data_IF_113749568840
#
_entry.id   IF_113749568840
#
_cell.length_a   1.000
_cell.length_b   1.000
_cell.length_c   1.000
_cell.angle_alpha   90.00
_cell.angle_beta   90.00
_cell.angle_gamma   90.00
#
_symmetry.space_group_name_H-M   'P 1'
#
loop_
_entity.id
_entity.type
_entity.pdbx_description
1 polymer ?
#
# COMPACT_ATOMS: atom_id res chain seq x y z
N UNK A 1 -6.41 -13.62 13.30
CA UNK A 1 -5.93 -12.25 13.76
C UNK A 1 -5.44 -11.76 12.61
N UNK A 2 -4.38 -11.96 11.59
CA UNK A 2 -3.97 -10.63 10.63
C UNK A 2 -4.87 -10.77 9.30
N UNK A 3 -6.34 -11.26 8.80
CA UNK A 3 -6.37 -11.06 7.58
C UNK A 3 -7.15 -9.59 8.09
N UNK A 4 -8.00 -9.25 9.51
CA UNK A 4 -8.69 -8.48 9.26
C UNK A 4 -7.85 -7.34 9.56
N UNK A 5 -6.85 -7.38 10.44
CA UNK A 5 -6.08 -5.64 10.28
C UNK A 5 -4.86 -5.51 9.24
N UNK A 6 -5.08 -6.58 8.10
CA UNK A 6 -4.42 -6.68 6.65
C UNK A 6 -5.80 -5.53 6.20
N UNK A 7 -6.49 -6.57 5.86
CA UNK A 7 -7.89 -5.41 5.40
C UNK A 7 -8.52 -4.32 6.16
N UNK A 8 -8.48 -3.71 7.36
CA UNK A 8 -8.16 -2.48 8.16
C UNK A 8 -7.64 -1.30 6.92
N UNK A 9 -6.04 -1.53 7.08
CA UNK A 9 -4.61 -1.29 7.16
C UNK A 9 -4.88 -0.90 5.53
N UNK A 10 -5.24 -1.78 4.67
CA UNK A 10 -5.63 -1.83 3.25
C UNK A 10 -6.55 -0.64 2.93
N UNK A 11 -7.71 -0.93 3.56
CA UNK A 11 -8.62 0.09 3.49
C UNK A 11 -8.66 1.82 4.22
N UNK A 12 -7.71 1.67 4.98
CA UNK A 12 -7.17 2.92 5.34
C UNK A 12 -6.41 3.91 4.37
N UNK A 13 -5.65 2.62 3.46
CA UNK A 13 -4.67 3.10 2.58
C UNK A 13 -5.49 3.66 1.12
N UNK A 14 -6.69 2.53 0.89
CA UNK A 14 -7.38 3.42 -0.05
C UNK A 14 -7.92 4.97 -0.20
N UNK A 15 -8.79 4.94 1.11
CA UNK A 15 -9.31 5.90 1.34
C UNK A 15 -8.53 6.83 1.01
N UNK A 16 -7.00 7.21 2.06
CA UNK A 16 -6.10 8.20 1.64
C UNK A 16 -6.03 8.28 -0.20
N UNK A 17 -5.91 7.40 -1.10
CA UNK A 17 -6.07 7.44 -2.17
C UNK A 17 -6.90 8.01 -3.12
N UNK A 18 -7.82 7.34 -2.35
CA UNK A 18 -9.30 7.76 -3.37
C UNK A 18 -10.30 8.84 -3.33
N UNK A 19 -10.40 9.44 -1.67
CA UNK A 19 -11.51 9.88 -0.95
C UNK A 19 -10.91 11.10 -0.80
N UNK A 20 -9.12 11.57 -0.36
CA UNK A 20 -8.90 13.17 -0.39
C UNK A 20 -8.98 13.89 -1.69
N UNK A 21 -9.31 14.96 -1.53
CA UNK A 21 -9.42 16.03 -2.53
C UNK A 21 -7.74 16.79 -3.05
N UNK A 22 -6.86 16.40 -2.01
CA UNK A 22 -5.56 16.50 -2.43
C UNK A 22 -4.93 16.02 -3.66
N UNK A 23 -3.89 16.78 -3.97
CA UNK A 23 -2.86 16.07 -5.04
C UNK A 23 -2.54 14.80 -5.07
N UNK A 24 -2.25 13.75 -5.88
CA UNK A 24 -1.45 12.75 -5.46
C UNK A 24 -0.29 12.95 -4.62
N UNK A 25 0.57 13.47 -5.23
CA UNK A 25 2.03 13.75 -4.35
C UNK A 25 1.71 13.76 -2.90
N UNK A 26 0.38 14.55 -2.54
CA UNK A 26 -0.10 14.45 -1.06
C UNK A 26 -0.60 13.11 -0.67
N UNK A 27 -1.18 12.55 -1.74
CA UNK A 27 -2.11 11.55 -0.53
C UNK A 27 -1.79 10.26 -0.66
N UNK A 28 -0.52 10.23 -1.90
CA UNK A 28 0.09 8.70 -1.99
C UNK A 28 1.03 8.12 -0.79
N UNK A 29 1.78 9.29 -0.03
CA UNK A 29 3.09 9.59 1.14
C UNK A 29 1.94 8.95 2.17
N UNK A 30 0.83 10.00 2.34
CA UNK A 30 -0.15 9.47 3.63
C UNK A 30 -0.77 7.97 3.41
N UNK A 31 -1.10 7.92 2.48
CA UNK A 31 -2.01 6.29 2.57
C UNK A 31 -0.73 5.09 2.51
N UNK A 32 1.10 5.60 1.84
CA UNK A 32 2.05 4.57 2.78
C UNK A 32 1.89 4.68 4.04
N UNK A 33 2.26 6.02 4.78
CA UNK A 33 2.66 6.04 5.64
C UNK A 33 1.57 5.32 6.81
N UNK A 34 -0.12 5.54 6.58
CA UNK A 34 -0.35 5.96 7.94
C UNK A 34 -1.54 4.35 7.53
N UNK A 35 -1.07 3.40 6.21
CA UNK A 35 -1.74 2.41 5.89
C UNK A 35 -0.16 1.10 5.68
N UNK A 36 -0.21 1.44 4.13
CA UNK A 36 0.47 0.57 3.54
C UNK A 36 1.91 -0.37 4.10
N UNK A 37 2.56 0.72 4.91
CA UNK A 37 4.12 0.26 5.59
C UNK A 37 3.58 0.09 6.60
N UNK A 38 2.53 0.33 7.52
CA UNK A 38 2.21 -0.54 8.65
C UNK A 38 2.10 -2.21 8.74
N UNK A 39 1.51 -2.55 7.28
CA UNK A 39 1.34 -4.12 6.76
C UNK A 39 2.47 -5.12 7.13
N UNK A 40 2.70 -5.67 7.86
CA UNK A 40 4.63 -7.13 7.45
C UNK A 40 4.32 -7.73 6.39
N UNK A 41 4.90 -8.09 5.37
CA UNK A 41 4.97 -8.48 4.28
C UNK A 41 4.73 -9.78 4.21
N UNK A 42 5.23 -10.65 5.92
CA UNK A 42 4.88 -12.00 6.20
C UNK A 42 2.70 -11.97 6.36
N UNK A 43 2.41 -10.70 6.65
CA UNK A 43 1.27 -10.99 6.90
C UNK A 43 0.14 -10.99 5.76
N UNK A 44 0.52 -10.38 4.85
CA UNK A 44 0.50 -10.51 3.23
C UNK A 44 0.74 -11.75 2.83
N UNK A 45 1.69 -12.20 2.65
CA UNK A 45 2.44 -13.90 2.69
C UNK A 45 1.35 -15.15 3.21
N UNK A 46 0.81 -14.80 4.40
CA UNK A 46 -0.26 -15.32 4.93
C UNK A 46 -1.70 -15.57 3.80
N UNK A 47 -1.73 -14.37 2.66
CA UNK A 47 -2.90 -14.30 1.92
C UNK A 47 -2.33 -15.10 0.82
N UNK A 48 -1.59 -14.44 0.11
CA UNK A 48 -0.42 -15.20 -1.18
C UNK A 48 0.85 -14.89 -1.01
N UNK A 49 1.90 -16.07 -1.36
CA UNK A 49 3.13 -15.55 -1.73
C UNK A 49 3.63 -14.84 -2.97
N UNK A 50 2.48 -14.33 -3.93
CA UNK A 50 3.08 -13.89 -5.07
C UNK A 50 3.00 -12.42 -4.62
N UNK A 51 1.64 -12.22 -3.98
CA UNK A 51 1.12 -10.70 -3.76
C UNK A 51 2.24 -10.09 -2.56
N UNK A 52 2.74 -11.21 -1.72
CA UNK A 52 3.93 -10.37 -0.58
C UNK A 52 4.86 -10.24 -1.47
N UNK A 53 5.25 -11.08 -2.68
CA UNK A 53 6.36 -10.52 -3.80
C UNK A 53 6.04 -8.70 -3.77
N UNK A 54 5.19 -8.78 -4.61
CA UNK A 54 4.81 -7.21 -5.42
C UNK A 54 4.66 -5.88 -4.30
N UNK A 55 3.95 -6.82 -3.30
CA UNK A 55 4.00 -6.00 -1.90
C UNK A 55 5.14 -5.45 -1.19
N UNK A 56 6.09 -5.94 -0.88
CA UNK A 56 7.28 -5.95 -0.71
C UNK A 56 8.18 -5.17 -1.65
N UNK A 57 8.48 -5.48 -3.12
CA UNK A 57 9.06 -4.88 -4.10
C UNK A 57 8.78 -3.23 -3.38
N UNK A 58 7.23 -3.17 -3.71
CA UNK A 58 6.55 -1.77 -3.87
C UNK A 58 7.02 -1.02 -2.44
N UNK A 59 7.07 -1.70 -1.50
CA UNK A 59 7.58 -0.95 0.52
C UNK A 59 9.34 -0.48 -0.27
N UNK A 60 9.83 -1.42 -0.59
CA UNK A 60 11.19 -1.27 -1.29
C UNK A 60 11.25 0.08 -2.04
N UNK A 61 10.59 0.01 -3.26
CA UNK A 61 10.60 1.25 -4.00
C UNK A 61 10.01 2.96 -3.05
N UNK A 62 8.99 2.33 -2.84
CA UNK A 62 8.67 3.94 -1.47
C UNK A 62 9.12 3.40 -0.69
N UNK A 63 10.40 3.30 -0.05
CA UNK A 63 11.75 3.72 0.86
C UNK A 63 12.96 3.74 0.57
N UNK A 64 13.32 3.87 -0.86
CA UNK A 64 14.46 4.00 -1.15
C UNK A 64 15.11 5.09 -0.71
N UNK A 65 14.41 6.18 -0.33
CA UNK A 65 15.12 7.35 -0.36
C UNK A 65 15.15 7.62 1.29
N UNK A 66 16.05 7.12 1.59
CA UNK A 66 16.10 7.35 3.42
C UNK A 66 17.21 8.69 3.30
N UNK A 67 16.45 9.61 3.68
CA UNK A 67 17.08 11.02 4.31
C UNK A 67 16.76 10.63 5.44
N UNK A 68 17.75 11.12 7.13
CA UNK A 68 17.76 11.25 8.30
C UNK A 68 16.74 12.63 8.22
N UNK A 69 15.83 12.28 9.21
CA UNK A 69 14.77 13.72 9.25
C UNK A 69 13.06 13.65 8.98
N UNK A 70 13.10 12.95 7.74
CA UNK A 70 11.85 13.45 7.08
C UNK A 70 10.75 11.86 6.85
N UNK A 71 9.73 11.82 6.95
CA UNK A 71 8.48 11.12 6.55
C UNK A 71 9.36 9.52 5.51
N UNK A 72 8.87 8.98 5.66
CA UNK A 72 9.09 7.65 4.68
C UNK A 72 8.73 7.59 3.25
N UNK A 73 7.62 8.18 3.07
CA UNK A 73 7.12 8.59 1.57
C UNK A 73 6.78 9.74 1.25
N UNK A 74 6.87 11.12 2.33
CA UNK A 74 7.40 12.25 1.53
C UNK A 74 8.10 12.66 0.84
N UNK A 75 9.52 11.34 1.04
CA UNK A 75 10.71 11.50 0.13
C UNK A 75 10.81 11.15 -0.73
N UNK A 76 10.37 9.79 -0.84
CA UNK A 76 10.11 9.01 -2.19
C UNK A 76 9.42 9.15 -3.09
N UNK A 77 8.11 10.26 -3.28
CA UNK A 77 7.27 10.15 -4.20
C UNK A 77 7.59 12.25 -4.58
N UNK A 78 8.68 12.26 -4.24
CA UNK A 78 9.28 13.83 -4.05
C UNK A 78 9.92 14.12 -5.71
N UNK A 79 10.41 13.04 -5.86
CA UNK A 79 11.44 12.74 -7.19
C UNK A 79 10.32 12.24 -8.32
N UNK A 80 9.21 11.61 -7.86
CA UNK A 80 8.69 11.02 -8.93
C UNK A 80 7.84 12.01 -9.68
N UNK A 81 7.82 11.85 -11.01
CA UNK A 81 6.84 12.55 -12.17
C UNK A 81 5.22 12.08 -11.66
N UNK A 82 4.47 13.23 -12.20
CA UNK A 82 3.29 12.79 -11.61
C UNK A 82 2.43 11.21 -12.38
N UNK A 83 3.13 11.25 -13.53
CA UNK A 83 2.90 9.92 -14.29
C UNK A 83 3.31 8.44 -13.24
N UNK A 84 4.48 8.58 -12.42
CA UNK A 84 4.92 7.28 -11.57
C UNK A 84 4.04 7.56 -10.28
N UNK A 85 3.61 8.73 -10.07
CA UNK A 85 2.95 8.75 -8.94
C UNK A 85 1.18 7.85 -9.21
N UNK A 86 1.18 8.05 -10.17
CA UNK A 86 -0.40 7.60 -10.23
C UNK A 86 -0.09 6.55 -10.76
N UNK A 87 0.47 6.02 -11.40
CA UNK A 87 1.13 4.19 -11.55
C UNK A 87 1.57 3.36 -10.11
N UNK A 88 1.95 4.27 -9.12
CA UNK A 88 2.30 3.82 -8.08
C UNK A 88 1.19 3.64 -6.81
N UNK A 89 0.22 4.61 -6.85
CA UNK A 89 -1.17 4.32 -6.62
C UNK A 89 -1.85 3.26 -7.24
N UNK A 90 -1.83 3.32 -8.85
CA UNK A 90 -2.96 2.00 -9.19
C UNK A 90 -2.15 0.69 -8.88
N UNK A 91 -1.18 0.66 -8.56
CA UNK A 91 -0.21 -0.63 -8.15
C UNK A 91 -0.83 -0.66 -6.74
N UNK A 92 -0.95 0.07 -5.74
CA UNK A 92 -1.86 -0.45 -4.64
C UNK A 92 -2.63 -1.23 -4.40
N UNK A 93 -3.20 0.29 -5.69
CA UNK A 93 -4.87 0.10 -5.65
C UNK A 93 -5.45 -1.72 -5.86
N UNK A 94 -4.63 -2.02 -7.02
CA UNK A 94 -5.10 -3.63 -7.77
C UNK A 94 -4.28 -4.51 -6.34
N UNK A 95 -3.05 -4.05 -5.58
CA UNK A 95 -2.67 -5.08 -4.51
C UNK A 95 -3.97 -5.26 -3.63
N UNK A 96 -4.71 -4.01 -3.62
CA UNK A 96 -5.64 -4.16 -2.34
C UNK A 96 -7.05 -5.07 -3.10
N UNK A 97 -7.50 -4.91 -4.35
CA UNK A 97 -8.28 -5.51 -4.69
C UNK A 97 -8.04 -7.05 -5.01
N UNK A 98 -6.98 -7.46 -5.01
CA UNK A 98 -6.37 -9.33 -5.26
C UNK A 98 -6.40 -9.28 -3.88
N UNK A 99 -5.91 -8.56 -2.67
CA UNK A 99 -5.89 -9.20 -1.52
C UNK A 99 -7.30 -9.31 -0.79
N UNK A 100 -8.64 -8.38 -0.68
CA UNK A 100 -9.78 -8.27 -0.55
C UNK A 100 -10.23 -9.24 -1.43
N UNK A 101 -10.16 -9.45 -2.94
CA UNK A 101 -11.18 -10.90 -3.41
C UNK A 101 -10.47 -12.10 -2.96
N UNK A 102 -9.56 -12.16 -2.70
CA UNK A 102 -8.53 -13.64 -1.81
C UNK A 102 -8.83 -14.11 -0.57
N UNK A 103 -9.20 -12.76 0.64
CA UNK A 103 -9.76 -13.04 1.62
C UNK A 103 -11.42 -13.27 1.50
N UNK A 104 -12.06 -12.84 1.08
CA UNK A 104 -13.32 -12.71 0.25
C UNK A 104 -13.56 -14.24 0.35
N UNK A 105 -12.66 -15.38 -0.94
CA UNK A 105 -12.73 -16.17 -1.12
C UNK A 105 -12.73 -17.39 0.15
N UNK A 106 -11.89 -17.36 0.96
CA UNK A 106 -11.21 -17.74 2.28
C UNK A 106 -12.01 -17.60 3.06
N UNK A 107 -13.07 -16.71 3.53
CA UNK A 107 -14.35 -16.76 4.14
C UNK A 107 -15.53 -17.27 3.56
N UNK A 108 -15.91 -17.61 2.52
CA UNK A 108 -16.67 -18.03 1.79
C UNK A 108 -16.71 -19.91 1.86
N UNK A 109 -15.76 -19.94 1.95
CA UNK A 109 -15.28 -21.35 2.16
C UNK A 109 -15.11 -21.61 3.43
N UNK A 110 -15.80 -20.94 4.71
CA UNK A 110 -15.47 -21.56 6.04
C UNK A 110 -17.22 -21.66 6.18
#
# INVERSE_FOLDING_TARGET
MSDAYVTERMYRTISHLTLGLEEMRVRLPKAYDDGFKTIAVEEVRSISSDLAVRFGDLKEKLSMNRHEGMSWAELSVADLSDLDLVKTAEEILDIHAIASDIIEMKRLQK
#
